data_IF_047355695991
#
_entry.id   IF_047355695991
#
_cell.length_a   1.000
_cell.length_b   1.000
_cell.length_c   1.000
_cell.angle_alpha   90.00
_cell.angle_beta   90.00
_cell.angle_gamma   90.00
#
_symmetry.space_group_name_H-M   'P 1'
#
loop_
_entity.id
_entity.type
_entity.pdbx_description
1 polymer ?
#
# COMPACT_ATOMS: atom_id res chain seq x y z
N UNK A 1 24.52 -45.02 -11.60
CA UNK A 1 23.41 -44.77 -9.73
C UNK A 1 22.00 -43.36 -9.92
N UNK A 2 21.11 -43.95 -10.40
CA UNK A 2 20.31 -43.05 -9.72
C UNK A 2 19.80 -42.65 -8.52
N UNK A 3 19.92 -41.17 -7.84
CA UNK A 3 19.39 -40.93 -6.82
C UNK A 3 17.77 -40.69 -6.52
N UNK A 4 17.09 -41.53 -6.42
CA UNK A 4 15.38 -41.47 -6.07
C UNK A 4 15.26 -40.43 -5.03
N UNK A 5 15.03 -39.13 -5.47
CA UNK A 5 14.95 -38.22 -4.51
C UNK A 5 13.32 -38.09 -4.08
N UNK A 6 13.48 -38.80 -2.55
CA UNK A 6 11.65 -39.12 -1.94
C UNK A 6 11.17 -38.05 -1.60
N UNK A 7 10.48 -37.43 -3.15
CA UNK A 7 9.32 -36.66 -2.90
C UNK A 7 8.96 -36.09 -1.87
N UNK A 8 8.12 -36.61 -0.79
CA UNK A 8 7.72 -36.47 0.18
C UNK A 8 8.46 -35.11 1.02
N UNK A 9 9.64 -35.81 1.20
CA UNK A 9 11.23 -35.28 2.03
C UNK A 9 11.04 -33.87 1.71
N UNK A 10 10.96 -34.04 0.25
CA UNK A 10 11.41 -32.13 -0.41
C UNK A 10 10.07 -31.40 -0.09
N UNK A 11 8.99 -31.57 0.13
CA UNK A 11 7.85 -31.18 0.27
C UNK A 11 7.63 -30.65 1.52
N UNK A 12 8.04 -31.96 2.64
CA UNK A 12 8.06 -30.93 4.27
C UNK A 12 9.61 -30.03 4.19
N UNK A 13 10.46 -30.21 3.66
CA UNK A 13 11.95 -28.67 3.41
C UNK A 13 10.67 -27.38 2.79
N UNK A 14 9.90 -27.98 1.80
CA UNK A 14 9.63 -26.47 1.13
C UNK A 14 8.28 -26.05 2.00
N UNK A 15 7.61 -26.69 3.10
CA UNK A 15 6.53 -26.40 3.65
C UNK A 15 7.20 -25.79 4.70
N UNK A 16 8.30 -26.85 5.42
CA UNK A 16 9.53 -25.74 6.75
C UNK A 16 9.93 -24.57 5.79
N UNK A 17 10.55 -23.95 4.81
CA UNK A 17 11.01 -23.13 4.66
C UNK A 17 10.06 -21.78 4.02
N UNK A 18 9.04 -22.06 4.35
CA UNK A 18 7.59 -20.96 3.59
C UNK A 18 7.60 -20.80 4.83
N UNK A 19 7.76 -21.04 6.10
CA UNK A 19 7.36 -20.62 7.51
C UNK A 19 7.99 -20.06 7.82
N UNK A 20 9.81 -20.04 7.49
CA UNK A 20 10.55 -19.61 8.31
C UNK A 20 10.88 -18.07 7.42
N UNK A 21 10.94 -17.88 5.95
CA UNK A 21 11.04 -17.31 5.54
C UNK A 21 10.29 -16.09 5.19
N UNK A 22 8.74 -16.21 5.87
CA UNK A 22 7.81 -15.18 5.80
C UNK A 22 7.28 -14.44 7.57
N UNK A 23 8.24 -14.39 8.13
CA UNK A 23 8.23 -13.87 9.47
C UNK A 23 9.46 -13.19 9.68
N UNK A 24 10.15 -12.03 8.30
CA UNK A 24 10.37 -11.41 8.82
C UNK A 24 9.68 -10.44 9.41
N UNK A 25 10.21 -9.85 10.66
CA UNK A 25 8.97 -8.32 11.36
C UNK A 25 9.51 -7.35 10.82
N UNK A 26 8.28 -7.13 9.50
CA UNK A 26 8.36 -5.14 9.34
C UNK A 26 8.48 -4.57 10.28
N UNK A 27 9.52 -3.83 10.89
CA UNK A 27 9.34 -3.23 11.83
C UNK A 27 8.14 -2.07 12.00
N UNK A 28 7.74 -1.65 13.33
CA UNK A 28 6.61 -0.76 13.01
C UNK A 28 6.94 0.31 12.52
N UNK A 29 8.01 0.86 12.34
CA UNK A 29 8.40 2.02 11.25
C UNK A 29 8.13 1.70 10.12
N UNK A 30 8.36 0.47 9.44
CA UNK A 30 8.62 0.17 7.51
C UNK A 30 6.68 -0.26 7.61
N UNK A 31 5.96 -0.85 8.76
CA UNK A 31 4.80 -1.02 8.40
C UNK A 31 3.86 0.09 8.31
N UNK A 32 4.37 1.11 8.79
CA UNK A 32 3.59 2.38 9.15
C UNK A 32 4.11 3.03 7.44
N UNK A 33 5.11 3.09 7.20
CA UNK A 33 5.97 3.33 5.92
C UNK A 33 5.24 3.01 4.75
N UNK A 34 5.12 1.67 4.71
CA UNK A 34 4.11 1.05 3.69
C UNK A 34 2.50 1.45 3.79
N UNK A 35 2.13 1.38 4.84
CA UNK A 35 0.40 2.21 4.37
C UNK A 35 0.45 3.68 3.86
N UNK A 36 1.58 4.44 4.18
CA UNK A 36 1.90 5.74 3.52
C UNK A 36 2.42 5.71 2.19
N UNK A 37 3.31 4.82 1.65
CA UNK A 37 3.21 4.55 0.07
C UNK A 37 2.14 4.02 -0.22
N UNK A 38 1.65 3.06 0.21
CA UNK A 38 0.54 2.67 -0.55
C UNK A 38 -1.04 3.45 -0.72
N UNK A 39 -1.19 4.56 0.68
CA UNK A 39 -2.13 5.81 0.54
C UNK A 39 -1.92 6.69 -0.57
N UNK A 40 -0.13 6.56 -0.42
CA UNK A 40 0.09 7.66 -2.00
C UNK A 40 -0.18 7.07 -2.92
N UNK A 41 0.41 6.07 -3.63
CA UNK A 41 0.46 5.63 -4.87
C UNK A 41 -1.30 5.29 -4.76
N UNK A 42 -2.31 4.85 -4.56
CA UNK A 42 -3.61 5.16 -4.45
C UNK A 42 -3.94 6.26 -5.16
N UNK A 43 -3.83 7.44 -4.13
CA UNK A 43 -3.73 8.88 -4.50
C UNK A 43 -3.68 8.92 -5.99
N UNK A 44 -2.47 8.95 -6.27
CA UNK A 44 -1.79 9.17 -7.92
C UNK A 44 -2.52 8.39 -8.88
N UNK A 45 -2.75 7.18 -8.29
CA UNK A 45 -3.71 6.25 -9.33
C UNK A 45 -5.08 6.47 -9.85
N UNK A 46 -5.68 6.95 -8.75
CA UNK A 46 -6.98 7.53 -8.68
C UNK A 46 -7.13 9.46 -9.56
N UNK A 47 -5.54 9.75 -8.64
CA UNK A 47 -5.60 11.55 -9.26
C UNK A 47 -5.51 11.51 -10.94
N UNK A 48 -5.15 10.62 -11.50
CA UNK A 48 -4.63 10.61 -12.64
C UNK A 48 -5.74 10.05 -13.90
N UNK A 49 -6.28 9.20 -13.08
CA UNK A 49 -7.76 8.75 -13.70
C UNK A 49 -7.82 7.17 -13.42
N UNK A 50 -7.08 6.25 -13.09
CA UNK A 50 -7.31 5.08 -12.55
C UNK A 50 -6.78 4.31 -13.51
N UNK A 51 -7.79 3.09 -14.12
CA UNK A 51 -7.55 2.30 -15.38
C UNK A 51 -7.36 3.38 -16.84
N UNK A 52 -7.90 4.25 -16.85
CA UNK A 52 -7.86 5.24 -18.11
C UNK A 52 -6.43 5.62 -18.37
N UNK A 53 -5.30 5.98 -17.29
CA UNK A 53 -4.16 6.23 -17.58
C UNK A 53 -3.14 5.20 -17.25
N UNK A 54 -2.04 5.65 -18.07
CA UNK A 54 -1.04 4.27 -17.96
C UNK A 54 -0.26 4.18 -17.13
N UNK A 55 -0.57 4.29 -16.24
CA UNK A 55 -0.18 4.59 -14.83
C UNK A 55 -0.59 3.25 -14.38
N UNK A 56 -1.67 2.96 -14.59
CA UNK A 56 -2.32 1.53 -13.81
C UNK A 56 -1.36 0.20 -14.14
N UNK A 57 -0.01 0.35 -15.51
CA UNK A 57 0.93 -0.77 -15.59
C UNK A 57 1.89 -0.47 -14.83
N UNK A 58 1.73 0.30 -13.98
CA UNK A 58 2.99 0.70 -12.87
C UNK A 58 2.78 -0.24 -12.22
N UNK A 59 3.73 -1.27 -11.22
CA UNK A 59 3.60 -2.44 -10.15
C UNK A 59 4.23 -1.91 -8.92
N UNK A 60 4.16 -0.95 -8.44
CA UNK A 60 4.61 0.15 -7.44
C UNK A 60 3.16 0.28 -6.52
N UNK A 61 2.30 0.83 -7.38
CA UNK A 61 0.68 0.44 -6.90
C UNK A 61 0.32 -0.72 -6.16
N UNK A 62 0.25 -2.00 -7.34
CA UNK A 62 -0.10 -3.24 -6.83
C UNK A 62 0.58 -3.53 -6.19
N UNK A 63 1.66 -3.51 -6.00
CA UNK A 63 2.59 -4.23 -4.67
C UNK A 63 2.65 -3.43 -3.65
N UNK A 64 2.45 -2.04 -3.52
CA UNK A 64 1.75 -1.92 -2.32
C UNK A 64 0.76 -2.07 -1.08
N UNK A 65 0.17 -1.92 -2.66
CA UNK A 65 -1.60 -2.48 -1.54
C UNK A 65 -1.49 -3.67 -0.92
N UNK A 66 -0.67 -4.35 -2.01
CA UNK A 66 -0.68 -6.11 -1.60
C UNK A 66 0.22 -6.40 -0.18
N UNK A 67 1.21 -5.62 0.25
CA UNK A 67 1.76 -5.14 1.51
C UNK A 67 0.68 -5.10 2.42
N UNK A 68 -0.57 -4.20 1.99
CA UNK A 68 -1.69 -4.00 3.39
C UNK A 68 -2.26 -5.07 3.11
N UNK A 69 -2.79 -5.55 2.14
CA UNK A 69 -3.44 -6.36 1.97
C UNK A 69 -3.19 -7.77 2.88
N UNK A 70 -1.70 -8.04 2.82
CA UNK A 70 -1.30 -9.18 3.66
C UNK A 70 -1.16 -8.77 5.14
N UNK A 71 -0.78 -7.60 5.38
CA UNK A 71 -0.47 -6.99 6.70
C UNK A 71 -1.83 -6.46 7.73
N UNK A 72 -2.97 -6.17 6.94
CA UNK A 72 -4.00 -5.47 7.54
C UNK A 72 -5.20 -6.51 7.09
N UNK A 73 -5.14 -6.81 5.85
CA UNK A 73 -6.64 -7.96 5.09
C UNK A 73 -7.50 -6.69 4.62
N UNK A 74 -8.07 -7.27 4.39
CA UNK A 74 -9.00 -6.94 2.85
C UNK A 74 -9.55 -5.39 3.13
N UNK A 75 -10.43 -5.70 4.56
CA UNK A 75 -11.22 -4.15 5.17
C UNK A 75 -10.46 -3.21 5.20
N UNK A 76 -9.28 -2.99 5.54
CA UNK A 76 -8.18 -1.83 6.36
C UNK A 76 -7.82 -1.80 4.85
N UNK A 77 -7.08 -2.35 3.36
CA UNK A 77 -7.10 -2.30 2.13
C UNK A 77 -8.31 -1.03 1.36
N UNK A 78 -9.48 -1.92 1.56
CA UNK A 78 -10.82 -0.66 1.07
C UNK A 78 -10.62 0.07 1.45
N UNK A 79 -10.51 0.44 2.80
CA UNK A 79 -10.67 1.50 3.76
C UNK A 79 -9.73 2.56 2.70
N UNK A 80 -8.24 2.51 3.14
CA UNK A 80 -7.32 2.89 2.39
C UNK A 80 -7.81 3.18 1.40
N UNK A 81 -7.94 2.59 0.11
CA UNK A 81 -8.42 2.96 -0.90
C UNK A 81 -9.40 4.06 -1.30
N UNK A 82 -10.60 3.70 -0.52
CA UNK A 82 -11.91 4.78 0.02
C UNK A 82 -11.33 5.97 0.14
N UNK A 83 -10.44 6.30 1.20
CA UNK A 83 -9.91 7.43 1.47
C UNK A 83 -9.01 8.51 0.65
N UNK A 84 -8.05 7.53 0.11
CA UNK A 84 -6.93 8.02 -0.79
C UNK A 84 -8.10 8.46 -2.47
N UNK A 85 -9.18 7.78 -2.68
CA UNK A 85 -9.61 7.83 -4.15
C UNK A 85 -10.48 9.36 -3.55
N UNK A 86 -10.99 9.91 -2.11
CA UNK A 86 -11.94 10.48 -1.97
C UNK A 86 -10.42 12.16 -1.56
N UNK A 87 -9.65 11.62 -1.39
CA UNK A 87 -8.41 12.93 -1.21
C UNK A 87 -8.25 13.76 -3.01
N UNK A 88 -8.50 12.05 -3.99
CA UNK A 88 -7.97 12.47 -5.28
C UNK A 88 -8.99 13.11 -5.89
N UNK A 89 -10.03 13.26 -5.74
CA UNK A 89 -11.63 13.47 -6.37
C UNK A 89 -11.16 15.17 -5.91
N UNK A 90 -10.82 15.17 -4.50
CA UNK A 90 -10.83 16.87 -4.49
C UNK A 90 -9.37 17.87 -4.67
N UNK A 91 -8.68 17.19 -5.17
CA UNK A 91 -7.54 17.94 -6.12
C UNK A 91 -7.82 18.30 -7.43
N UNK A 92 -7.74 19.80 -6.87
CA UNK A 92 -8.22 21.13 -7.67
C UNK A 92 -7.21 22.50 -8.33
N UNK A 93 -6.95 22.25 -9.76
CA UNK A 93 -6.23 23.11 -10.59
C UNK A 93 -6.62 24.52 -9.55
N UNK A 94 -4.81 25.20 -9.13
CA UNK A 94 -4.47 26.27 -8.47
C UNK A 94 -5.01 26.93 -9.49
N UNK A 95 -6.12 28.35 -8.40
CA UNK A 95 -6.10 29.82 -8.82
C UNK A 95 -5.43 30.80 -9.62
N UNK A 96 -4.21 30.66 -9.42
CA UNK A 96 -3.04 31.51 -9.48
C UNK A 96 -2.15 31.57 -11.00
N UNK A 97 -2.75 30.39 -11.17
CA UNK A 97 -1.34 30.23 -12.43
C UNK A 97 -1.50 28.88 -14.09
N UNK A 98 -1.29 30.23 -14.75
CA UNK A 98 -1.64 29.42 -15.97
C UNK A 98 -1.30 28.10 -16.49
N UNK A 99 -1.18 27.13 -15.77
CA UNK A 99 -0.86 25.42 -16.07
C UNK A 99 -1.81 25.00 -16.84
N UNK A 100 -2.62 25.49 -17.83
CA UNK A 100 -3.68 24.79 -18.72
C UNK A 100 -4.55 23.86 -18.11
N UNK A 101 -5.14 24.22 -16.84
CA UNK A 101 -6.09 23.59 -15.73
C UNK A 101 -5.39 22.42 -14.96
N UNK A 102 -4.28 22.27 -15.19
CA UNK A 102 -3.42 21.00 -14.76
C UNK A 102 -3.67 21.03 -13.11
N UNK A 103 -3.72 19.74 -12.97
CA UNK A 103 -4.56 19.23 -11.37
C UNK A 103 -3.09 18.78 -11.15
N UNK A 104 -2.01 18.98 -9.51
CA UNK A 104 -1.48 19.23 -9.03
C UNK A 104 -1.21 17.87 -8.57
N UNK A 105 -1.44 16.87 -9.21
CA UNK A 105 -2.31 15.10 -8.66
C UNK A 105 -0.52 15.11 -7.43
N UNK A 106 0.54 15.23 -8.22
CA UNK A 106 1.92 14.32 -7.21
C UNK A 106 2.16 15.78 -6.01
N UNK A 107 1.91 16.47 -6.48
CA UNK A 107 2.41 17.63 -5.10
C UNK A 107 0.49 17.17 -4.13
N UNK A 108 -0.41 16.94 -4.54
CA UNK A 108 -1.77 16.88 -3.38
C UNK A 108 -1.14 15.54 -2.89
N UNK A 109 -0.68 14.35 -3.47
CA UNK A 109 -0.93 13.34 -2.83
C UNK A 109 0.50 13.28 -1.92
N UNK A 110 1.07 14.09 -2.28
CA UNK A 110 2.83 13.91 -1.37
C UNK A 110 1.80 14.94 -0.11
N UNK A 111 1.17 15.86 -0.05
CA UNK A 111 0.04 16.33 1.13
C UNK A 111 -0.46 15.48 2.10
N UNK A 112 -1.29 14.70 1.47
CA UNK A 112 -1.71 13.35 1.35
C UNK A 112 -1.32 12.80 2.67
N UNK A 113 -0.01 12.09 1.95
CA UNK A 113 1.13 11.35 2.24
C UNK A 113 1.69 12.36 3.96
N UNK A 114 1.54 13.04 4.22
CA UNK A 114 1.83 14.18 5.36
C UNK A 114 0.56 14.38 6.36
N UNK A 115 -0.93 14.02 5.91
CA UNK A 115 -2.09 14.09 6.16
C UNK A 115 -2.19 13.77 7.89
N UNK A 116 -2.80 14.58 8.74
CA UNK A 116 -3.04 14.55 10.18
C UNK A 116 -4.12 13.03 9.59
N UNK A 117 -5.00 12.97 8.73
CA UNK A 117 -6.11 12.35 8.09
C UNK A 117 -5.44 10.79 8.13
N UNK A 118 -4.66 10.63 7.68
CA UNK A 118 -3.90 9.05 7.09
C UNK A 118 -2.94 9.24 8.36
N UNK A 119 -2.63 10.29 9.48
CA UNK A 119 -1.70 9.53 10.40
C UNK A 119 -2.47 9.37 11.34
N UNK A 120 -4.19 9.45 11.75
CA UNK A 120 -5.08 9.07 12.73
C UNK A 120 -5.52 8.01 12.13
N UNK A 121 -5.37 7.80 10.95
CA UNK A 121 -6.01 5.99 10.39
C UNK A 121 -4.80 5.39 10.68
N UNK A 122 -3.47 5.53 10.09
CA UNK A 122 -1.80 4.67 10.65
C UNK A 122 -2.31 4.25 12.31
N UNK A 123 -2.45 5.35 13.18
CA UNK A 123 -2.74 5.42 14.79
C UNK A 123 -3.57 4.25 15.34
N UNK A 124 -4.85 4.39 13.97
CA UNK A 124 -5.81 3.39 14.73
C UNK A 124 -5.61 2.47 14.28
N UNK A 125 -5.27 1.73 13.03
CA UNK A 125 -4.78 0.01 12.86
C UNK A 125 -4.07 -0.28 14.28
N UNK A 126 -2.29 0.88 14.32
CA UNK A 126 -1.46 0.47 14.80
C UNK A 126 -2.45 -0.31 16.34
N UNK A 127 -3.10 0.60 17.11
CA UNK A 127 -3.62 0.30 18.36
C UNK A 127 -4.41 -1.36 18.21
N UNK A 128 -5.04 -1.11 17.18
CA UNK A 128 -5.88 -2.53 17.24
C UNK A 128 -4.54 -3.51 16.60
N UNK A 129 -3.67 -3.54 16.04
CA UNK A 129 -2.59 -4.39 15.58
C UNK A 129 -1.67 -4.97 16.60
N UNK A 130 -1.47 -4.05 17.40
CA UNK A 130 -0.17 -4.12 18.97
C UNK A 130 -1.14 -3.79 20.39
N UNK A 131 -2.21 -4.63 20.51
CA UNK A 131 -2.86 -4.17 21.78
C UNK A 131 -1.59 -4.65 22.61
N UNK A 132 -1.37 -3.00 23.85
CA UNK A 132 -0.82 -2.79 25.21
C UNK A 132 -1.72 -3.94 25.88
N UNK A 133 -0.96 -4.61 26.49
CA UNK A 133 -1.94 -5.03 28.25
C UNK A 133 -1.47 -3.68 29.60
#
# INVERSE_FOLDING_TARGET
MEQKINLPVFMLICVMLSSCARKEWVSKRDAENSIRIAAMSSCMYEGFGGTKSGINKDASFALAMDMVLESYGLGKRDTLTALAKEFARNIRPPQHADYAQGKPIIRSCHEFYHSKTLDSLIRSWRKERFHYK
#
